data_IF_786476714290
#
_entry.id   IF_786476714290
#
_cell.length_a   1.000
_cell.length_b   1.000
_cell.length_c   1.000
_cell.angle_alpha   90.00
_cell.angle_beta   90.00
_cell.angle_gamma   90.00
#
_symmetry.space_group_name_H-M   'P 1'
#
loop_
_entity.id
_entity.type
_entity.pdbx_description
1 polymer ?
#
# COMPACT_ATOMS: atom_id res chain seq x y z
N UNK A 1 -4.38 3.55 -16.96
CA UNK A 1 -4.85 2.34 -15.92
C UNK A 1 -4.26 1.62 -15.88
N UNK A 2 -3.61 1.23 -14.65
CA UNK A 2 -2.91 0.17 -13.73
C UNK A 2 -3.95 -0.90 -13.92
N UNK A 3 -3.81 -2.45 -13.89
CA UNK A 3 -4.46 -3.01 -13.04
C UNK A 3 -4.24 -3.76 -11.75
N UNK A 4 -5.26 -4.10 -11.49
CA UNK A 4 -5.34 -4.02 -9.73
C UNK A 4 -4.44 -5.63 -9.47
N UNK A 5 -4.42 -6.33 -10.43
CA UNK A 5 -3.34 -7.12 -10.65
C UNK A 5 -1.92 -7.01 -10.44
N UNK A 6 -1.61 -6.00 -11.20
CA UNK A 6 -0.06 -5.42 -11.43
C UNK A 6 0.09 -4.44 -10.29
N UNK A 7 -1.07 -3.78 -9.69
CA UNK A 7 -0.62 -3.06 -8.25
C UNK A 7 -0.29 -4.11 -7.33
N UNK A 8 -0.78 -5.33 -7.24
CA UNK A 8 -0.66 -6.39 -6.11
C UNK A 8 0.87 -6.91 -5.94
N UNK A 9 0.68 -7.25 -7.43
CA UNK A 9 2.20 -7.62 -8.05
C UNK A 9 3.30 -6.73 -7.29
N UNK A 10 3.57 -5.40 -7.79
CA UNK A 10 4.21 -4.04 -7.47
C UNK A 10 4.39 -4.19 -5.75
N UNK A 11 3.10 -4.04 -5.42
CA UNK A 11 3.11 -3.93 -3.48
C UNK A 11 3.78 -5.19 -2.95
N UNK A 12 3.90 -6.32 -3.37
CA UNK A 12 3.91 -7.57 -3.03
C UNK A 12 5.50 -7.63 -2.79
N UNK A 13 6.28 -6.68 -3.99
CA UNK A 13 8.05 -6.99 -4.43
C UNK A 13 8.09 -5.77 -3.24
N UNK A 14 7.31 -4.98 -3.11
CA UNK A 14 8.02 -3.27 -1.70
C UNK A 14 7.92 -3.72 -0.39
N UNK A 15 6.61 -4.14 -0.17
CA UNK A 15 6.12 -4.19 1.30
C UNK A 15 7.47 -5.10 2.35
N UNK A 16 7.76 -6.39 1.86
CA UNK A 16 9.01 -7.39 2.58
C UNK A 16 10.01 -6.26 2.91
N UNK A 17 10.51 -4.78 1.78
CA UNK A 17 11.46 -4.81 1.86
C UNK A 17 11.69 -3.27 2.84
N UNK A 18 10.68 -2.79 3.31
CA UNK A 18 9.74 -1.96 4.03
C UNK A 18 10.14 -2.36 5.80
N UNK A 19 9.64 -3.56 5.30
CA UNK A 19 8.94 -4.33 7.29
C UNK A 19 8.41 -6.00 6.46
N UNK A 20 9.20 -7.03 7.24
CA UNK A 20 8.59 -7.97 6.64
C UNK A 20 7.19 -8.65 7.53
N UNK A 21 7.06 -7.44 8.43
CA UNK A 21 5.01 -7.78 8.98
C UNK A 21 4.08 -7.37 8.68
N UNK A 22 4.56 -6.13 7.58
CA UNK A 22 3.61 -5.72 7.37
C UNK A 22 2.81 -6.32 6.17
N UNK A 23 1.23 -6.56 5.90
CA UNK A 23 0.90 -7.62 5.05
C UNK A 23 -0.48 -6.03 4.55
N UNK A 24 -0.24 -6.96 3.02
CA UNK A 24 -1.20 -6.43 2.11
C UNK A 24 -2.34 -7.44 2.22
N UNK A 25 -3.91 -6.77 2.09
CA UNK A 25 -4.73 -7.51 2.30
C UNK A 25 -5.22 -7.24 0.91
N UNK A 26 -4.89 -8.67 0.06
CA UNK A 26 -5.66 -8.67 -1.52
C UNK A 26 -6.83 -8.80 -1.94
N UNK A 27 -7.56 -8.81 -1.07
CA UNK A 27 -9.30 -8.54 -0.91
C UNK A 27 -9.71 -7.18 -0.62
N UNK A 28 -8.51 -6.30 -0.33
CA UNK A 28 -9.17 -4.66 -0.41
C UNK A 28 -8.25 -3.92 -0.87
N UNK A 29 -7.74 -4.39 -2.34
CA UNK A 29 -7.49 -4.11 -3.57
C UNK A 29 -8.09 -4.01 -4.51
N UNK A 30 -8.25 -2.59 -4.71
CA UNK A 30 -9.24 -1.48 -5.50
C UNK A 30 -8.54 -0.78 -6.49
N UNK A 31 -8.89 -0.94 -8.27
CA UNK A 31 -9.02 0.53 -8.47
C UNK A 31 -9.96 1.16 -9.06
N UNK A 32 -9.65 2.59 -8.17
CA UNK A 32 -10.49 3.83 -8.19
C UNK A 32 -10.32 4.89 -9.50
N UNK A 33 -11.47 5.51 -9.92
CA UNK A 33 -10.95 6.44 -10.99
C UNK A 33 -11.30 7.67 -10.65
N UNK A 34 -12.00 8.12 -9.16
CA UNK A 34 -12.54 9.54 -8.27
C UNK A 34 -12.45 9.36 -7.27
N UNK A 35 -12.30 10.49 -6.80
CA UNK A 35 -12.05 11.67 -7.12
C UNK A 35 -10.68 11.66 -8.27
N UNK A 36 -9.75 11.27 -7.98
CA UNK A 36 -8.30 10.58 -8.77
C UNK A 36 -8.81 9.16 -9.00
N UNK A 37 -7.47 9.36 -10.31
CA UNK A 37 -7.70 7.88 -10.69
C UNK A 37 -5.98 7.17 -9.59
N UNK A 38 -6.42 5.75 -9.50
CA UNK A 38 -5.30 5.31 -8.64
C UNK A 38 -5.86 4.11 -7.86
N UNK A 39 -5.25 3.22 -6.73
CA UNK A 39 -5.56 1.97 -6.09
C UNK A 39 -5.55 2.15 -4.72
N UNK A 40 -6.52 2.11 -4.33
CA UNK A 40 -7.11 1.39 -3.01
C UNK A 40 -6.73 0.35 -2.59
N UNK A 41 -5.80 0.16 -1.09
CA UNK A 41 -5.44 -1.29 -0.75
C UNK A 41 -5.44 -1.04 0.28
N UNK A 42 -5.97 -2.15 1.30
CA UNK A 42 -5.38 -2.74 2.64
C UNK A 42 -4.32 -3.14 3.09
N UNK A 43 -3.58 -2.29 4.27
CA UNK A 43 -2.13 -2.39 4.90
C UNK A 43 -2.77 -3.10 6.07
N UNK A 44 -2.16 -3.98 6.45
CA UNK A 44 -2.17 -4.39 8.16
C UNK A 44 -0.55 -4.88 8.72
N UNK A 45 -0.37 -4.19 10.08
CA UNK A 45 1.05 -4.40 10.65
C UNK A 45 0.12 -4.95 12.44
N UNK A 46 -0.04 -6.95 12.66
CA UNK A 46 -0.39 -7.23 13.75
C UNK A 46 -1.85 -7.02 13.60
N UNK A 47 -2.28 -6.67 14.58
CA UNK A 47 -4.07 -6.33 14.50
C UNK A 47 -4.24 -5.18 14.15
N UNK A 48 -3.57 -3.93 13.56
CA UNK A 48 -3.56 -2.93 13.07
C UNK A 48 -3.59 -3.18 11.83
N UNK A 49 -5.23 -2.22 11.31
CA UNK A 49 -5.34 -1.87 9.43
C UNK A 49 -5.21 -0.59 9.19
N UNK A 50 -5.15 -0.43 8.15
CA UNK A 50 -5.62 0.85 7.63
C UNK A 50 -5.97 1.03 5.61
N UNK A 51 -7.33 1.72 5.53
CA UNK A 51 -7.28 1.73 3.73
C UNK A 51 -6.72 2.76 3.51
N UNK A 52 -5.58 2.54 2.61
CA UNK A 52 -5.09 3.75 1.68
C UNK A 52 -4.68 3.67 0.13
N UNK A 53 -4.71 4.89 -0.44
CA UNK A 53 -4.99 5.55 -1.07
C UNK A 53 -3.47 5.62 -1.97
N UNK A 54 -2.82 5.30 -3.29
CA UNK A 54 -1.96 5.16 -4.25
C UNK A 54 -2.52 5.90 -5.62
N UNK A 55 -1.96 7.18 -6.01
CA UNK A 55 -1.89 7.94 -7.12
C UNK A 55 -1.76 6.72 -7.90
N UNK A 56 -2.15 6.59 -9.35
CA UNK A 56 -1.57 5.87 -10.78
C UNK A 56 -0.77 6.49 -10.95
N UNK A 57 -0.26 7.86 -11.02
CA UNK A 57 0.58 8.65 -11.51
C UNK A 57 1.90 8.05 -10.86
N UNK A 58 1.91 8.25 -9.40
CA UNK A 58 3.32 7.69 -8.53
C UNK A 58 3.19 6.32 -9.05
N UNK A 59 2.19 5.21 -9.30
CA UNK A 59 2.40 3.62 -10.06
C UNK A 59 3.37 3.68 -11.21
N UNK A 60 2.69 4.46 -12.20
CA UNK A 60 3.32 4.64 -13.20
C UNK A 60 4.50 5.44 -13.84
N UNK A 61 5.19 6.29 -12.64
CA UNK A 61 6.63 6.70 -12.93
C UNK A 61 7.25 6.15 -12.83
N UNK A 62 8.93 6.46 -13.42
CA UNK A 62 9.87 5.90 -13.47
C UNK A 62 10.54 5.23 -11.99
N UNK A 63 10.49 6.24 -10.81
CA UNK A 63 10.78 5.96 -9.69
C UNK A 63 9.71 5.29 -9.05
N UNK A 64 8.80 4.92 -9.39
CA UNK A 64 7.35 4.10 -8.70
C UNK A 64 8.24 3.33 -7.57
N UNK A 65 9.35 2.21 -7.97
CA UNK A 65 9.88 1.66 -6.41
C UNK A 65 9.98 2.26 -5.41
N UNK A 66 10.70 3.63 -5.51
CA UNK A 66 10.63 4.38 -4.04
C UNK A 66 10.25 5.45 -3.89
N UNK A 67 9.12 5.72 -4.65
CA UNK A 67 7.75 6.39 -3.93
C UNK A 67 6.69 5.04 -3.42
N UNK A 68 6.92 4.25 -3.75
CA UNK A 68 6.16 2.65 -2.98
C UNK A 68 6.89 2.39 -1.75
N UNK A 69 8.24 2.54 -1.73
CA UNK A 69 8.90 2.12 -0.63
C UNK A 69 8.24 3.76 0.59
N UNK A 70 8.89 4.59 0.44
CA UNK A 70 7.99 5.98 1.13
C UNK A 70 7.19 5.81 1.24
N UNK A 71 6.08 5.73 0.85
CA UNK A 71 4.58 5.20 0.72
C UNK A 71 4.53 4.34 1.70
N UNK A 72 5.03 2.82 1.97
CA UNK A 72 4.82 2.18 2.92
C UNK A 72 5.75 2.38 4.03
N UNK A 73 6.68 2.88 4.09
CA UNK A 73 7.22 3.57 5.53
C UNK A 73 6.43 4.39 5.84
N UNK A 74 6.07 5.24 5.58
CA UNK A 74 4.61 6.42 6.28
C UNK A 74 3.53 5.42 6.56
N UNK A 75 2.87 4.57 6.21
CA UNK A 75 2.06 3.85 6.35
C UNK A 75 2.50 2.55 7.91
N UNK A 76 3.86 2.46 7.62
CA UNK A 76 4.10 1.43 8.91
C UNK A 76 4.08 2.25 9.91
N UNK A 77 4.65 3.41 10.14
CA UNK A 77 4.57 4.41 11.21
C UNK A 77 2.97 4.98 11.63
N UNK A 78 2.87 5.07 10.70
CA UNK A 78 0.78 5.46 11.18
C UNK A 78 0.19 4.15 11.94
N UNK A 79 1.02 2.99 11.61
CA UNK A 79 0.52 1.73 12.07
C UNK A 79 0.68 1.40 13.10
N UNK A 80 2.27 1.11 13.32
CA UNK A 80 3.24 1.47 14.44
C UNK A 80 2.40 2.15 15.97
N UNK A 81 1.40 3.54 15.17
CA UNK A 81 1.14 4.34 16.23
C UNK A 81 0.12 4.08 17.12
N UNK A 82 -0.65 2.60 16.71
CA UNK A 82 -1.71 2.49 17.52
C UNK A 82 -1.66 1.45 18.42
N UNK A 83 -2.04 1.49 19.94
CA UNK A 83 -1.67 0.84 20.59
C UNK A 83 -2.07 -0.63 20.68
N UNK A 84 -1.10 -1.66 20.81
CA UNK A 84 -1.72 -2.95 20.66
C UNK A 84 -2.39 -3.31 21.42
N UNK A 85 -3.88 -3.88 21.08
CA UNK A 85 -4.50 -4.72 21.82
C UNK A 85 -4.26 -6.00 22.13
N UNK A 86 -3.88 -6.15 23.44
CA UNK A 86 -3.05 -7.58 23.67
C UNK A 86 -4.87 -8.60 23.74
#
# INVERSE_FOLDING_TARGET
>A
MIREEDAIRMFREVIPRVDPRLVLDQGDVHYVTEPYAGVEYGLRLGSSGALLFMPEGDLTAPDWQDRLRARFEAAKRYLEGFPRRD
#
